data_IF_365354990621
#
_entry.id   IF_365354990621
#
_cell.length_a   1.000
_cell.length_b   1.000
_cell.length_c   1.000
_cell.angle_alpha   90.00
_cell.angle_beta   90.00
_cell.angle_gamma   90.00
#
_symmetry.space_group_name_H-M   'P 1'
#
loop_
_entity.id
_entity.type
_entity.pdbx_description
1 polymer ?
#
# COMPACT_ATOMS: atom_id res chain seq x y z
N UNK A 1 -11.24 -31.17 -27.39
CA UNK A 1 -11.04 -30.38 -26.05
C UNK A 1 -9.76 -29.70 -26.40
N UNK A 2 -9.85 -27.76 -26.18
CA UNK A 2 -9.20 -27.35 -26.20
C UNK A 2 -8.26 -27.13 -25.55
N UNK A 3 -6.83 -27.76 -25.50
CA UNK A 3 -5.45 -27.80 -24.50
C UNK A 3 -5.23 -26.19 -23.96
N UNK A 4 -5.91 -26.20 -22.39
CA UNK A 4 -5.42 -25.22 -21.82
C UNK A 4 -4.18 -24.81 -21.27
N UNK A 5 -3.75 -23.41 -22.04
CA UNK A 5 -2.74 -23.04 -22.33
C UNK A 5 -2.20 -22.69 -20.39
N UNK A 6 -0.79 -23.21 -20.31
CA UNK A 6 -0.03 -23.53 -19.33
C UNK A 6 0.40 -21.95 -19.06
N UNK A 7 0.11 -21.31 -18.00
CA UNK A 7 0.99 -19.78 -18.19
C UNK A 7 1.72 -20.35 -16.97
N UNK A 8 2.60 -19.59 -17.33
CA UNK A 8 4.47 -19.50 -16.77
C UNK A 8 4.24 -19.10 -15.51
N UNK A 9 3.96 -17.35 -15.92
CA UNK A 9 3.62 -16.56 -14.96
C UNK A 9 2.83 -16.68 -13.66
N UNK A 10 1.73 -17.41 -14.00
CA UNK A 10 0.90 -17.53 -13.21
C UNK A 10 1.87 -18.79 -11.84
N UNK A 11 2.32 -19.39 -12.19
CA UNK A 11 3.20 -20.60 -11.70
C UNK A 11 3.87 -19.26 -10.63
N UNK A 12 4.79 -18.76 -11.28
CA UNK A 12 5.82 -17.82 -10.78
C UNK A 12 4.95 -16.85 -9.76
N UNK A 13 4.11 -16.22 -9.95
CA UNK A 13 3.07 -15.78 -8.82
C UNK A 13 2.33 -16.67 -8.19
N UNK A 14 1.64 -17.79 -7.93
CA UNK A 14 1.57 -18.61 -7.10
C UNK A 14 2.06 -18.72 -6.37
N UNK A 15 3.65 -19.36 -6.97
CA UNK A 15 4.50 -19.88 -6.14
C UNK A 15 5.03 -18.42 -4.83
N UNK A 16 5.01 -17.59 -5.52
CA UNK A 16 5.89 -16.05 -4.70
C UNK A 16 4.65 -15.57 -3.47
N UNK A 17 3.35 -15.47 -3.82
CA UNK A 17 2.42 -15.64 -2.99
C UNK A 17 2.47 -16.29 -1.40
N UNK A 18 2.56 -17.81 -1.80
CA UNK A 18 3.07 -18.42 -1.18
C UNK A 18 4.61 -18.65 -0.31
N UNK A 19 5.32 -17.85 -0.60
CA UNK A 19 6.28 -17.23 0.10
C UNK A 19 7.41 -18.56 0.23
N UNK A 20 7.38 -19.54 -1.23
CA UNK A 20 7.81 -20.14 -1.58
C UNK A 20 9.13 -19.82 -2.23
N UNK A 21 10.17 -20.58 -2.01
CA UNK A 21 11.54 -20.86 -2.92
C UNK A 21 11.19 -22.28 -3.71
N UNK A 22 11.73 -22.06 -4.76
CA UNK A 22 12.07 -22.98 -6.03
C UNK A 22 12.24 -24.00 -5.09
N UNK A 23 13.21 -25.05 -4.39
CA UNK A 23 13.58 -25.87 -3.83
C UNK A 23 12.27 -26.45 -2.90
N UNK A 24 11.60 -25.59 -2.10
CA UNK A 24 10.45 -26.05 -1.48
C UNK A 24 9.75 -26.22 -2.18
N UNK A 25 9.24 -25.79 -3.34
CA UNK A 25 7.78 -25.74 -4.16
C UNK A 25 8.03 -27.07 -4.34
N UNK A 26 9.59 -27.60 -5.24
CA UNK A 26 9.94 -28.96 -6.01
C UNK A 26 10.48 -29.95 -4.99
N UNK A 27 10.29 -29.71 -3.97
CA UNK A 27 10.19 -30.82 -2.52
C UNK A 27 8.50 -31.32 -2.75
N UNK A 28 7.64 -30.31 -2.33
CA UNK A 28 6.39 -30.78 -2.52
C UNK A 28 5.45 -31.11 -3.30
N UNK A 29 5.96 -30.92 -4.38
CA UNK A 29 5.23 -31.34 -6.19
C UNK A 29 5.95 -32.72 -6.25
N UNK A 30 7.30 -33.23 -5.44
CA UNK A 30 8.04 -34.62 -5.98
C UNK A 30 9.05 -34.19 -7.50
N UNK A 31 9.67 -33.05 -7.68
CA UNK A 31 10.21 -32.63 -8.75
C UNK A 31 12.10 -31.91 -8.33
N UNK A 32 12.93 -31.27 -9.34
CA UNK A 32 13.79 -30.93 -9.18
C UNK A 32 13.47 -29.13 -9.29
N UNK A 33 14.41 -28.91 -8.57
CA UNK A 33 14.32 -27.13 -8.29
C UNK A 33 14.74 -26.60 -9.74
N UNK A 34 15.21 -27.27 -10.62
CA UNK A 34 15.68 -27.48 -11.80
C UNK A 34 14.09 -26.80 -12.64
N UNK A 35 13.67 -28.01 -12.71
CA UNK A 35 12.71 -28.38 -13.65
C UNK A 35 11.54 -27.08 -13.03
N UNK A 36 11.01 -26.98 -11.54
CA UNK A 36 10.73 -25.71 -11.49
C UNK A 36 11.04 -24.20 -12.09
N UNK A 37 12.14 -24.06 -12.08
CA UNK A 37 13.11 -23.41 -12.84
C UNK A 37 12.91 -23.12 -14.51
N UNK A 38 12.38 -24.07 -14.79
CA UNK A 38 12.22 -24.24 -16.66
C UNK A 38 10.58 -24.17 -16.80
N UNK A 39 10.06 -24.61 -15.95
CA UNK A 39 8.14 -24.48 -16.25
C UNK A 39 8.20 -23.09 -15.66
N UNK A 40 8.76 -21.80 -14.78
CA UNK A 40 8.59 -20.51 -14.76
C UNK A 40 9.35 -19.79 -15.86
N UNK A 41 10.45 -19.78 -16.84
CA UNK A 41 10.72 -19.47 -17.39
C UNK A 41 10.31 -19.68 -18.75
N UNK A 42 9.03 -20.69 -18.87
CA UNK A 42 8.37 -21.22 -20.07
C UNK A 42 8.96 -21.73 -20.84
N UNK A 43 10.24 -22.19 -20.07
CA UNK A 43 10.86 -23.06 -21.07
C UNK A 43 10.53 -24.73 -21.69
N UNK A 44 9.86 -25.45 -20.42
CA UNK A 44 9.47 -26.10 -19.96
C UNK A 44 7.70 -26.21 -19.93
N UNK A 45 7.04 -26.91 -20.62
CA UNK A 45 5.32 -27.12 -19.77
C UNK A 45 5.93 -28.38 -18.55
N UNK A 46 5.27 -28.03 -18.12
CA UNK A 46 4.62 -29.27 -16.68
C UNK A 46 3.54 -30.39 -17.59
N UNK A 47 3.60 -32.06 -17.07
CA UNK A 47 3.07 -32.47 -17.57
C UNK A 47 0.96 -32.15 -16.91
N UNK A 48 0.11 -33.25 -17.54
CA UNK A 48 -0.72 -32.79 -16.39
C UNK A 48 -0.97 -33.35 -14.79
N UNK A 49 -0.57 -34.55 -14.72
CA UNK A 49 0.07 -34.95 -13.42
C UNK A 49 1.16 -34.22 -12.78
N UNK A 50 1.69 -33.25 -13.00
CA UNK A 50 2.23 -32.29 -12.92
C UNK A 50 1.83 -31.11 -12.35
N UNK A 51 1.09 -30.42 -13.66
CA UNK A 51 0.33 -29.15 -12.96
C UNK A 51 -0.72 -29.84 -12.01
N UNK A 52 -1.45 -30.91 -12.01
CA UNK A 52 -2.37 -31.10 -10.54
C UNK A 52 -1.75 -31.19 -8.99
N UNK A 53 -0.02 -31.86 -9.29
CA UNK A 53 0.85 -32.02 -8.25
C UNK A 53 0.85 -29.90 -7.64
N UNK A 54 0.98 -29.35 -8.31
CA UNK A 54 1.56 -27.92 -8.49
C UNK A 54 0.57 -27.14 -8.01
N UNK A 55 -0.94 -27.66 -8.43
CA UNK A 55 -2.56 -26.82 -8.14
C UNK A 55 -2.40 -27.20 -6.56
N UNK A 56 -2.17 -28.52 -6.54
CA UNK A 56 -1.98 -28.73 -4.78
C UNK A 56 -1.43 -28.29 -3.93
N UNK A 57 0.03 -28.01 -3.72
CA UNK A 57 0.88 -27.99 -3.42
C UNK A 57 1.22 -26.20 -3.31
N UNK A 58 0.71 -25.43 -3.95
CA UNK A 58 0.24 -24.24 -3.99
C UNK A 58 -0.79 -23.59 -3.27
N UNK A 59 -1.87 -24.77 -3.47
CA UNK A 59 -3.41 -23.96 -3.03
C UNK A 59 -4.39 -23.41 -4.02
N UNK A 60 -4.10 -23.61 -4.86
CA UNK A 60 -5.00 -22.96 -6.20
C UNK A 60 -5.44 -24.15 -6.98
N UNK A 61 -6.90 -24.06 -8.04
CA UNK A 61 -7.40 -24.43 -8.83
C UNK A 61 -6.43 -25.03 -10.44
N UNK A 62 -6.13 -25.90 -10.68
CA UNK A 62 -5.65 -26.31 -11.91
C UNK A 62 -5.92 -25.26 -12.99
N UNK A 63 -6.94 -24.75 -12.91
CA UNK A 63 -7.65 -23.26 -13.82
C UNK A 63 -6.71 -21.78 -13.71
N UNK A 64 -6.18 -22.26 -12.55
CA UNK A 64 -5.18 -21.16 -12.30
C UNK A 64 -4.19 -20.69 -12.58
N UNK A 65 -3.91 -21.43 -13.44
CA UNK A 65 -2.61 -21.86 -14.13
C UNK A 65 -3.30 -21.80 -15.78
N UNK A 66 -4.35 -21.40 -16.10
CA UNK A 66 -4.74 -21.59 -17.29
C UNK A 66 -5.87 -20.27 -17.97
N UNK A 67 -5.08 -19.14 -18.57
CA UNK A 67 -5.85 -18.62 -19.01
C UNK A 67 -5.18 -16.99 -18.68
N UNK A 68 -5.46 -16.35 -20.09
CA UNK A 68 -5.60 -14.73 -20.28
C UNK A 68 -4.09 -13.91 -19.82
N UNK A 69 -2.86 -13.59 -21.02
CA UNK A 69 -1.97 -12.71 -20.20
C UNK A 69 -2.25 -11.49 -19.12
N UNK A 70 -2.27 -11.46 -18.00
CA UNK A 70 -2.51 -10.02 -17.72
C UNK A 70 -1.09 -9.48 -18.03
N UNK A 71 -1.61 -8.10 -19.03
CA UNK A 71 0.04 -7.67 -19.71
C UNK A 71 0.96 -6.88 -18.97
N UNK A 72 -0.02 -6.95 -17.54
CA UNK A 72 0.93 -5.85 -16.42
C UNK A 72 1.80 -6.59 -16.36
N UNK A 73 3.11 -6.06 -16.35
CA UNK A 73 4.51 -6.12 -15.19
C UNK A 73 4.43 -5.12 -14.32
N UNK A 74 4.67 -5.52 -13.39
CA UNK A 74 4.41 -4.53 -12.23
C UNK A 74 5.77 -3.96 -12.05
N UNK A 75 6.65 -3.86 -13.33
CA UNK A 75 8.47 -3.63 -13.13
C UNK A 75 8.11 -1.66 -12.67
N UNK A 76 7.31 -1.97 -12.45
CA UNK A 76 7.53 0.45 -12.30
C UNK A 76 7.23 1.03 -11.03
N UNK A 77 6.53 -0.04 -10.13
CA UNK A 77 6.09 0.34 -9.01
C UNK A 77 7.28 0.70 -8.06
N UNK A 78 7.40 1.90 -7.17
CA UNK A 78 7.53 2.77 -6.06
C UNK A 78 8.29 1.50 -5.09
N UNK A 79 8.80 0.46 -5.78
CA UNK A 79 8.95 -0.61 -4.85
C UNK A 79 10.39 -0.34 -3.37
N UNK A 80 10.79 1.12 -3.30
CA UNK A 80 11.58 1.50 -2.62
C UNK A 80 11.32 0.85 -0.38
N UNK A 81 10.55 1.36 -0.64
CA UNK A 81 9.79 0.51 1.06
C UNK A 81 10.18 -0.51 1.37
N UNK A 82 10.45 -1.34 0.55
CA UNK A 82 11.18 -2.78 0.97
C UNK A 82 12.66 -3.42 0.93
N UNK A 83 13.29 -2.47 0.75
CA UNK A 83 14.96 -2.43 0.62
C UNK A 83 15.47 -3.19 1.77
N UNK A 84 14.77 -2.87 3.27
CA UNK A 84 15.29 -3.53 4.14
C UNK A 84 14.57 -4.77 4.56
N UNK A 85 13.48 -5.62 3.53
CA UNK A 85 12.63 -6.87 4.06
C UNK A 85 13.31 -8.07 2.86
N UNK A 86 13.16 -9.01 3.49
CA UNK A 86 13.88 -10.06 2.50
C UNK A 86 13.51 -10.34 1.14
N UNK A 87 14.25 -10.90 0.38
CA UNK A 87 13.36 -11.30 -0.74
C UNK A 87 12.45 -12.27 -1.19
N UNK A 88 12.15 -12.65 -0.27
CA UNK A 88 10.92 -13.16 0.22
C UNK A 88 9.53 -12.78 0.30
N UNK A 89 9.60 -11.53 1.09
CA UNK A 89 8.42 -10.04 1.70
C UNK A 89 8.30 -10.12 0.32
N UNK A 90 9.02 -9.55 0.12
CA UNK A 90 8.94 -8.38 -1.49
C UNK A 90 8.28 -9.14 -2.73
N UNK A 91 9.00 -10.72 -2.88
CA UNK A 91 8.36 -11.35 -3.65
C UNK A 91 6.53 -11.45 -3.60
N UNK A 92 6.02 -11.74 -2.52
CA UNK A 92 5.15 -12.01 -2.18
C UNK A 92 4.00 -10.51 -1.95
N UNK A 93 4.86 -9.50 -1.72
CA UNK A 93 4.38 -8.26 -1.50
C UNK A 93 3.75 -7.79 -3.09
N UNK A 94 4.55 -7.97 -4.19
CA UNK A 94 4.52 -7.64 -5.29
C UNK A 94 3.66 -8.87 -6.09
N UNK A 95 3.58 -10.12 -5.60
CA UNK A 95 2.95 -11.18 -6.25
C UNK A 95 0.98 -10.42 -5.64
N UNK A 96 1.00 -10.76 -4.16
CA UNK A 96 0.07 -9.63 -3.48
C UNK A 96 -1.17 -8.73 -4.63
N UNK A 97 -0.20 -7.37 -4.79
CA UNK A 97 -0.22 -6.65 -5.64
C UNK A 97 -0.98 -6.77 -6.95
N UNK A 98 -0.30 -8.18 -7.51
CA UNK A 98 -0.94 -8.65 -8.58
C UNK A 98 -2.25 -9.23 -8.63
N UNK A 99 -2.12 -10.30 -7.93
CA UNK A 99 -3.84 -10.75 -7.35
C UNK A 99 -4.51 -9.55 -7.11
N UNK A 100 -4.30 -8.05 -6.67
CA UNK A 100 -4.94 -7.32 -6.46
C UNK A 100 -5.45 -6.57 -8.19
N UNK A 101 -4.42 -5.87 -8.72
CA UNK A 101 -5.08 -6.45 -10.03
C UNK A 101 -5.86 -6.63 -10.81
N UNK A 102 -5.42 -8.33 -10.47
CA UNK A 102 -6.62 -8.79 -11.00
C UNK A 102 -8.30 -9.13 -10.57
N UNK A 103 -8.57 -8.94 -9.59
CA UNK A 103 -9.32 -8.43 -8.45
C UNK A 103 -10.36 -7.12 -9.01
N UNK A 104 -9.29 -6.49 -8.82
CA UNK A 104 -9.64 -4.57 -8.93
C UNK A 104 -10.44 -4.79 -10.89
N UNK A 105 -9.47 -5.36 -11.60
CA UNK A 105 -10.08 -5.53 -12.98
C UNK A 105 -11.28 -6.40 -13.61
N UNK A 106 -11.00 -7.39 -12.14
CA UNK A 106 -12.58 -8.31 -12.56
C UNK A 106 -14.07 -7.45 -11.61
N UNK A 107 -13.69 -6.64 -10.48
CA UNK A 107 -15.05 -5.68 -10.04
C UNK A 107 -15.38 -4.55 -11.17
N UNK A 108 -14.27 -3.81 -11.89
CA UNK A 108 -14.11 -2.67 -12.80
C UNK A 108 -15.70 -3.21 -14.02
N UNK A 109 -14.95 -4.36 -14.33
CA UNK A 109 -16.27 -4.86 -15.25
C UNK A 109 -17.64 -5.09 -14.94
N UNK A 110 -18.15 -4.92 -14.02
CA UNK A 110 -19.42 -5.30 -13.04
C UNK A 110 -19.72 -4.29 -12.29
N UNK A 111 -18.36 -3.36 -11.61
CA UNK A 111 -19.38 -1.60 -11.04
C UNK A 111 -18.57 -0.72 -11.28
N UNK A 112 -19.14 0.59 -11.24
CA UNK A 112 -18.12 1.57 -10.93
C UNK A 112 -18.07 2.20 -10.18
N UNK A 113 -16.39 1.74 -10.08
CA UNK A 113 -15.56 2.47 -8.86
C UNK A 113 -15.41 4.19 -8.96
N UNK A 114 -15.04 4.94 -7.84
CA UNK A 114 -14.84 6.30 -7.87
C UNK A 114 -13.95 6.21 -8.90
N UNK A 115 -13.64 7.63 -9.59
CA UNK A 115 -12.78 8.05 -11.22
C UNK A 115 -11.39 8.55 -10.14
N UNK A 116 -10.51 8.13 -11.12
CA UNK A 116 -9.20 8.55 -10.63
C UNK A 116 -8.62 10.10 -11.00
N UNK A 117 -9.16 11.02 -9.82
CA UNK A 117 -8.54 12.01 -9.86
C UNK A 117 -7.13 12.69 -9.44
N UNK A 118 -6.18 12.13 -9.66
CA UNK A 118 -4.72 12.31 -8.97
C UNK A 118 -4.46 13.49 -9.94
N UNK A 119 -4.03 14.82 -9.44
CA UNK A 119 -3.09 15.75 -10.19
C UNK A 119 -1.84 15.45 -10.47
N UNK A 120 -1.38 15.65 -11.34
CA UNK A 120 0.09 15.25 -11.53
C UNK A 120 0.91 16.43 -11.39
N UNK A 121 2.24 16.21 -10.76
CA UNK A 121 3.02 17.52 -10.52
C UNK A 121 4.57 16.51 -10.21
N UNK A 122 5.21 16.22 -11.46
CA UNK A 122 6.51 15.67 -11.78
C UNK A 122 7.54 16.77 -11.06
N UNK A 123 8.15 15.76 -10.25
CA UNK A 123 9.37 17.01 -9.44
C UNK A 123 10.69 16.09 -9.62
N UNK A 124 11.65 16.52 -10.53
CA UNK A 124 12.70 16.33 -10.51
C UNK A 124 13.66 14.78 -9.33
N UNK A 125 13.95 14.00 -9.75
CA UNK A 125 14.88 12.76 -8.66
C UNK A 125 15.72 13.86 -7.75
N UNK A 126 16.80 15.29 -8.90
CA UNK A 126 17.82 15.81 -8.48
C UNK A 126 17.47 16.52 -7.94
N UNK A 127 16.40 17.29 -7.34
CA UNK A 127 15.91 18.19 -6.39
C UNK A 127 15.70 17.93 -5.01
N UNK A 128 16.80 18.24 -4.35
CA UNK A 128 17.13 18.01 -3.39
C UNK A 128 16.64 19.06 -2.14
N UNK A 129 16.56 20.17 -2.76
CA UNK A 129 15.88 21.31 -1.83
C UNK A 129 14.98 22.17 -2.16
N UNK A 130 14.86 21.99 -3.78
CA UNK A 130 13.74 23.49 -4.75
C UNK A 130 11.96 22.47 -3.99
N UNK A 131 10.93 23.70 -4.41
CA UNK A 131 9.66 24.11 -3.65
C UNK A 131 9.17 23.01 -4.15
N UNK A 132 9.14 22.41 -5.23
CA UNK A 132 8.26 21.48 -5.88
C UNK A 132 7.52 20.29 -5.24
N UNK A 133 8.18 19.44 -4.31
CA UNK A 133 7.01 18.79 -3.16
C UNK A 133 5.89 19.51 -2.30
N UNK A 134 6.57 20.51 -2.11
CA UNK A 134 5.70 21.80 -1.46
C UNK A 134 4.64 22.37 -1.78
N UNK A 135 5.11 22.71 -3.53
CA UNK A 135 4.03 23.23 -4.36
C UNK A 135 3.16 21.92 -5.00
N UNK A 136 3.58 20.71 -5.17
CA UNK A 136 2.54 19.49 -5.17
C UNK A 136 1.75 19.04 -4.14
N UNK A 137 2.01 19.19 -3.11
CA UNK A 137 1.24 18.90 -2.05
C UNK A 137 0.43 20.11 -2.01
N UNK A 138 0.66 21.39 -2.35
CA UNK A 138 -0.76 22.51 -2.31
C UNK A 138 -1.52 22.35 -2.93
N UNK A 139 -1.12 21.64 -4.38
CA UNK A 139 -2.09 21.35 -5.59
C UNK A 139 -2.81 19.97 -4.75
N UNK A 140 -2.20 18.83 -4.44
CA UNK A 140 -2.87 18.12 -4.36
C UNK A 140 -4.02 18.46 -2.89
N UNK A 141 -3.74 19.32 -2.26
CA UNK A 141 -4.62 19.19 -1.24
C UNK A 141 -6.31 20.30 -2.02
N UNK A 142 -5.12 21.55 -2.50
CA UNK A 142 -6.43 22.13 -3.78
C UNK A 142 -7.58 21.17 -4.29
N UNK A 143 -7.13 20.04 -4.93
CA UNK A 143 -7.79 18.96 -5.45
C UNK A 143 -8.38 18.20 -4.88
N UNK A 144 -7.94 17.88 -3.71
CA UNK A 144 -8.66 16.28 -3.13
C UNK A 144 -9.30 16.84 -1.84
N UNK A 145 -8.90 17.58 -1.39
CA UNK A 145 -9.38 17.93 0.05
C UNK A 145 -10.30 19.50 0.03
N UNK A 146 -11.96 19.18 0.71
CA UNK A 146 -12.46 20.28 -0.11
C UNK A 146 -12.72 21.40 1.00
N UNK A 147 -12.18 20.91 2.26
CA UNK A 147 -12.39 22.30 3.27
C UNK A 147 -10.56 22.34 4.09
N UNK A 148 -10.34 23.68 4.49
CA UNK A 148 -9.40 23.71 5.12
C UNK A 148 -8.99 23.13 6.18
N UNK A 149 -7.63 22.94 7.03
CA UNK A 149 -7.47 22.47 8.13
C UNK A 149 -7.31 20.92 7.90
N UNK A 150 -7.05 19.79 9.53
CA UNK A 150 -7.07 18.79 8.94
C UNK A 150 -7.62 17.62 8.09
N UNK A 151 -6.67 16.67 7.31
CA UNK A 151 -7.58 15.80 6.38
C UNK A 151 -8.67 14.88 7.39
N UNK A 152 -9.89 14.75 7.56
CA UNK A 152 -10.34 14.31 8.37
C UNK A 152 -9.96 12.79 8.30
N UNK A 153 -9.86 11.94 7.22
CA UNK A 153 -9.10 10.37 7.11
C UNK A 153 -8.89 10.40 6.23
N UNK A 154 -7.89 10.06 5.71
CA UNK A 154 -6.63 9.58 4.67
C UNK A 154 -7.17 8.59 3.99
N UNK A 155 -7.55 7.61 3.99
CA UNK A 155 -7.47 6.48 3.35
C UNK A 155 -9.04 6.57 2.95
N UNK A 156 -9.97 7.06 3.41
CA UNK A 156 -11.52 7.32 3.07
C UNK A 156 -11.21 8.37 1.18
N UNK A 157 -9.96 9.78 1.91
CA UNK A 157 -9.86 11.18 0.87
C UNK A 157 -9.41 9.75 -0.37
N UNK A 158 -8.13 9.18 -0.29
CA UNK A 158 -7.54 8.34 -1.61
C UNK A 158 -8.68 7.59 -2.25
N UNK A 159 -9.51 6.91 -1.27
CA UNK A 159 -10.48 5.77 -2.03
C UNK A 159 -11.35 6.71 -2.90
N UNK A 160 -11.93 7.96 -2.06
CA UNK A 160 -13.42 8.86 -2.81
C UNK A 160 -12.47 9.41 -4.03
N UNK A 161 -10.91 9.52 -4.63
CA UNK A 161 -10.32 10.01 -5.80
C UNK A 161 -9.90 8.73 -6.45
N UNK A 162 -10.27 7.72 -6.34
CA UNK A 162 -10.18 6.56 -7.05
C UNK A 162 -8.92 5.73 -6.78
N UNK A 163 -8.19 5.98 -5.60
CA UNK A 163 -6.86 5.27 -5.24
C UNK A 163 -7.74 3.84 -4.47
N UNK A 164 -7.51 2.81 -4.85
CA UNK A 164 -7.36 1.54 -3.74
C UNK A 164 -6.34 1.64 -2.92
N UNK A 165 -7.38 1.32 -1.89
CA UNK A 165 -6.46 1.23 -0.49
C UNK A 165 -6.22 -0.56 -0.04
N UNK A 166 -5.24 -0.91 0.28
CA UNK A 166 -5.24 -2.28 0.60
C UNK A 166 -4.58 -2.67 2.17
N UNK A 167 -4.79 -3.40 2.72
CA UNK A 167 -4.02 -3.88 3.36
C UNK A 167 -3.52 -5.16 3.51
N UNK A 168 -1.42 -4.93 3.86
CA UNK A 168 -0.71 -6.26 3.66
C UNK A 168 -1.21 -7.14 4.78
N UNK A 169 -0.81 -8.36 3.77
CA UNK A 169 -1.73 -9.86 5.01
C UNK A 169 -0.42 -9.44 6.04
N UNK A 170 -0.29 -10.48 7.22
CA UNK A 170 0.89 -10.59 8.29
C UNK A 170 1.78 -11.12 7.57
N UNK A 171 1.52 -12.24 6.67
CA UNK A 171 3.33 -12.30 5.75
C UNK A 171 4.06 -11.43 5.10
N UNK A 172 3.64 -10.39 5.16
CA UNK A 172 4.32 -9.00 4.82
C UNK A 172 4.51 -8.42 5.94
N UNK A 173 4.13 -8.56 6.95
CA UNK A 173 4.61 -7.69 8.44
C UNK A 173 5.71 -6.56 8.32
N UNK A 174 6.72 -6.92 7.47
CA UNK A 174 8.04 -6.17 7.26
C UNK A 174 7.69 -5.72 6.28
N UNK A 175 7.38 -5.73 5.49
CA UNK A 175 6.53 -4.85 4.40
C UNK A 175 6.30 -3.36 4.64
N UNK A 176 7.16 -2.08 4.38
CA UNK A 176 6.37 -1.17 5.08
C UNK A 176 5.48 -0.59 3.68
N UNK A 177 4.42 0.69 4.00
CA UNK A 177 3.90 0.71 3.14
C UNK A 177 4.45 1.51 1.36
N UNK A 178 3.45 0.81 0.47
CA UNK A 178 4.10 0.83 -0.97
C UNK A 178 2.88 1.38 -1.93
N UNK A 179 2.98 2.16 -2.79
CA UNK A 179 2.06 2.59 -4.24
C UNK A 179 2.45 1.68 -5.19
N UNK A 180 1.26 1.86 -5.91
CA UNK A 180 1.62 1.16 -7.18
C UNK A 180 0.56 1.50 -8.25
N UNK A 181 1.21 3.03 -9.20
CA UNK A 181 1.30 3.95 -10.02
C UNK A 181 0.15 3.22 -11.29
N UNK A 182 0.24 2.56 -11.50
CA UNK A 182 -0.10 2.20 -12.58
C UNK A 182 -0.91 0.56 -12.93
N UNK A 183 -2.69 0.40 -13.37
CA UNK A 183 -2.99 -0.54 -14.02
C UNK A 183 -3.59 -1.49 -12.85
N UNK A 184 -4.90 -1.66 -12.77
CA UNK A 184 -6.36 -1.09 -13.38
C UNK A 184 -6.21 0.68 -12.76
N UNK A 185 -5.88 0.77 -11.98
CA UNK A 185 -6.09 2.12 -11.16
C UNK A 185 -4.67 2.13 -10.05
N UNK A 186 -4.17 3.24 -9.49
CA UNK A 186 -3.48 3.72 -8.54
C UNK A 186 -3.73 2.76 -7.53
N UNK A 187 -2.97 2.22 -6.53
CA UNK A 187 -3.57 1.22 -5.62
C UNK A 187 -2.21 1.88 -4.01
N UNK A 188 -2.71 1.84 -3.06
CA UNK A 188 -1.66 2.14 -2.19
C UNK A 188 -1.83 0.51 -1.14
N UNK A 189 -0.75 0.11 -0.11
CA UNK A 189 -0.73 -1.18 0.20
C UNK A 189 -0.15 -0.41 1.77
N UNK A 190 -0.93 -0.39 2.52
CA UNK A 190 -1.01 -0.25 4.14
C UNK A 190 -0.21 -1.40 4.62
N UNK A 191 0.86 -1.27 5.59
CA UNK A 191 0.97 -2.25 6.40
C UNK A 191 0.12 -1.63 8.26
N UNK A 192 -0.52 -2.80 8.04
CA UNK A 192 -1.30 -2.76 9.90
C UNK A 192 -0.20 -3.25 10.73
N UNK A 193 1.09 -3.57 10.61
CA UNK A 193 1.77 -4.11 11.59
C UNK A 193 2.25 -3.32 13.00
N UNK A 194 2.38 -1.85 12.39
CA UNK A 194 2.93 -0.84 13.61
C UNK A 194 1.40 -0.95 14.34
N UNK A 195 0.50 -0.50 13.94
CA UNK A 195 -0.64 -0.26 15.22
C UNK A 195 -0.77 0.91 16.02
N UNK A 196 -0.04 1.79 14.87
CA UNK A 196 0.06 3.46 14.75
C UNK A 196 -1.19 4.05 13.80
N UNK A 197 -2.05 4.60 14.22
CA UNK A 197 -2.76 5.32 13.18
C UNK A 197 -2.29 6.47 12.55
N UNK A 198 -1.20 7.26 13.48
CA UNK A 198 -0.61 8.92 13.43
C UNK A 198 0.24 8.45 12.27
N UNK A 199 0.95 7.29 12.37
CA UNK A 199 1.81 7.00 11.27
C UNK A 199 1.55 5.90 10.00
N UNK A 200 -0.01 6.19 9.86
CA UNK A 200 -0.34 5.16 8.70
C UNK A 200 -0.71 6.42 8.03
N UNK A 201 -1.61 7.16 8.91
CA UNK A 201 -1.82 8.65 8.12
C UNK A 201 -0.73 9.28 7.50
N UNK A 202 0.47 9.71 8.37
CA UNK A 202 1.54 10.25 7.23
C UNK A 202 2.21 9.07 6.40
N UNK A 203 1.97 7.87 6.49
CA UNK A 203 2.71 6.75 5.19
C UNK A 203 1.34 7.01 4.22
N UNK A 204 -0.15 6.99 4.25
CA UNK A 204 -0.94 7.26 3.70
C UNK A 204 -0.64 8.57 2.55
N UNK A 205 -0.34 9.50 3.09
CA UNK A 205 -0.29 10.73 2.53
C UNK A 205 1.44 10.99 1.73
N UNK A 206 2.43 9.95 2.32
CA UNK A 206 3.68 9.91 1.52
C UNK A 206 3.42 9.26 0.19
N UNK A 207 2.49 7.72 0.38
CA UNK A 207 2.15 7.03 -0.67
C UNK A 207 1.29 7.66 -1.69
N UNK A 208 0.68 8.48 -1.16
CA UNK A 208 0.11 10.01 -2.34
C UNK A 208 1.29 10.43 -3.34
N UNK A 209 1.88 11.07 -2.28
CA UNK A 209 2.94 11.75 -2.83
C UNK A 209 4.07 11.38 -4.04
N UNK A 210 4.44 9.79 -4.13
CA UNK A 210 4.98 8.95 -4.65
C UNK A 210 4.49 8.96 -6.23
N UNK A 211 2.55 9.19 -5.78
CA UNK A 211 1.31 8.74 -6.93
C UNK A 211 1.40 10.07 -7.94
N UNK A 212 1.64 11.20 -6.69
CA UNK A 212 1.39 12.41 -7.39
C UNK A 212 2.42 13.12 -8.30
N UNK A 213 3.92 12.46 -7.75
CA UNK A 213 4.87 13.19 -7.78
C UNK A 213 5.73 12.30 -8.76
N UNK A 214 5.27 11.34 -8.74
CA UNK A 214 6.65 10.51 -9.13
C UNK A 214 6.50 9.00 -10.12
N UNK A 215 5.56 8.84 -10.48
CA UNK A 215 5.01 8.04 -11.37
C UNK A 215 5.43 6.80 -12.54
N UNK A 216 6.74 7.92 -12.92
CA UNK A 216 7.88 7.13 -13.49
C UNK A 216 9.03 7.43 -13.31
N UNK A 217 9.47 7.44 -11.85
CA UNK A 217 10.58 7.61 -11.67
C UNK A 217 11.37 6.10 -11.24
N UNK A 218 12.57 5.97 -11.13
CA UNK A 218 13.24 4.73 -11.30
C UNK A 218 13.40 4.67 -9.24
N UNK A 219 12.73 3.88 -8.53
CA UNK A 219 12.47 4.12 -7.12
C UNK A 219 14.23 3.19 -6.97
N UNK A 220 14.43 4.56 -5.71
CA UNK A 220 15.40 4.12 -4.92
C UNK A 220 16.68 4.93 -4.72
N UNK A 221 16.03 6.76 -5.31
CA UNK A 221 17.58 7.89 -4.29
C UNK A 221 16.65 8.48 -3.45
N UNK A 222 17.60 8.42 -2.55
CA UNK A 222 17.30 9.35 -1.23
C UNK A 222 16.79 10.80 -1.37
N UNK A 223 16.67 11.24 -1.94
CA UNK A 223 16.16 12.57 -2.65
C UNK A 223 14.86 12.29 -2.48
N UNK A 224 14.36 10.91 -3.98
CA UNK A 224 13.06 10.70 -3.98
C UNK A 224 12.05 10.59 -2.76
N UNK A 225 12.79 10.04 -1.63
CA UNK A 225 11.67 9.82 -0.76
C UNK A 225 11.96 11.01 0.19
N UNK A 226 12.80 11.91 0.65
CA UNK A 226 12.93 13.03 0.91
C UNK A 226 11.68 13.84 0.82
N UNK A 227 11.55 14.00 -0.84
CA UNK A 227 10.16 14.74 -1.65
C UNK A 227 9.21 14.09 -1.10
N UNK A 228 9.12 12.95 -0.77
CA UNK A 228 7.21 11.76 -0.36
C UNK A 228 7.46 12.61 0.96
N UNK A 229 8.16 12.17 1.65
CA UNK A 229 8.09 13.01 3.58
C UNK A 229 7.93 14.44 3.59
N UNK A 230 8.64 15.18 2.27
CA UNK A 230 8.24 16.72 2.61
C UNK A 230 6.75 16.70 1.91
N UNK A 231 6.65 15.93 0.81
CA UNK A 231 5.06 16.73 0.57
C UNK A 231 4.25 15.64 1.57
N UNK A 232 3.69 15.18 2.46
CA UNK A 232 3.26 14.08 3.34
C UNK A 232 3.27 15.37 4.30
N UNK A 233 4.09 16.05 4.94
CA UNK A 233 4.25 16.86 5.63
C UNK A 233 3.38 18.04 5.21
N UNK A 234 3.44 18.51 4.07
CA UNK A 234 2.82 20.07 3.79
C UNK A 234 1.42 19.28 3.28
N UNK A 235 1.36 18.23 2.85
CA UNK A 235 -0.13 17.80 2.79
C UNK A 235 -0.59 17.77 3.99
N UNK A 236 -0.47 16.97 5.08
CA UNK A 236 -1.36 16.76 5.94
C UNK A 236 -1.23 18.18 7.13
N UNK A 237 -0.37 18.83 7.26
CA UNK A 237 0.06 20.11 7.98
C UNK A 237 0.22 21.61 7.32
N UNK A 238 -0.51 21.73 6.60
CA UNK A 238 -0.01 23.24 5.33
C UNK A 238 0.56 24.12 6.09
N UNK A 239 1.36 24.88 6.11
CA UNK A 239 3.00 26.06 6.36
C UNK A 239 1.45 27.00 7.23
N UNK A 240 1.04 27.33 6.38
CA UNK A 240 0.30 28.48 6.44
C UNK A 240 -0.98 28.45 7.64
N UNK A 241 -1.68 26.87 7.44
CA UNK A 241 -2.39 26.64 9.31
C UNK A 241 -1.95 26.31 9.95
N UNK A 242 -0.52 25.72 10.01
CA UNK A 242 -0.57 24.85 11.04
C UNK A 242 0.92 25.90 11.79
N UNK A 243 1.64 27.09 11.31
CA UNK A 243 2.71 27.19 11.85
C UNK A 243 2.63 28.19 12.57
N UNK A 244 1.63 29.09 12.97
CA UNK A 244 1.47 29.67 13.99
C UNK A 244 1.11 28.99 15.62
N UNK A 245 0.54 27.74 15.46
CA UNK A 245 0.46 26.64 16.26
C UNK A 245 1.45 25.99 17.08
N UNK A 246 2.32 25.87 16.33
CA UNK A 246 3.42 25.04 16.54
C UNK A 246 4.25 25.36 17.70
N UNK A 247 4.61 24.69 18.39
CA UNK A 247 5.58 25.18 19.58
C UNK A 247 7.23 25.58 18.95
N UNK A 248 8.06 26.46 19.86
CA UNK A 248 9.09 26.72 19.27
C UNK A 248 10.35 25.96 19.96
N UNK A 249 9.27 25.17 21.22
CA UNK A 249 10.46 24.41 22.28
C UNK A 249 9.39 23.13 22.73
N UNK A 250 10.02 22.11 23.56
CA UNK A 250 9.17 21.01 23.66
C UNK A 250 8.06 21.06 24.72
N UNK A 251 6.80 21.96 23.87
CA UNK A 251 5.45 21.70 24.78
C UNK A 251 4.93 20.45 24.38
N UNK A 252 4.77 19.36 25.42
CA UNK A 252 3.93 18.15 25.20
C UNK A 252 2.67 18.24 25.36
N UNK A 253 2.37 19.25 25.85
CA UNK A 253 0.84 19.56 26.06
C UNK A 253 0.34 19.48 24.91
N UNK A 254 1.01 20.91 23.98
CA UNK A 254 0.74 21.30 23.02
C UNK A 254 0.71 20.50 21.76
N UNK A 255 1.49 19.64 22.07
CA UNK A 255 1.93 18.89 20.88
C UNK A 255 0.78 17.67 21.12
N UNK A 256 0.44 17.17 21.91
CA UNK A 256 -0.53 16.25 22.34
C UNK A 256 -2.09 17.07 22.07
N UNK A 257 -2.66 18.08 22.11
CA UNK A 257 -3.65 19.12 21.68
C UNK A 257 -3.60 18.47 19.92
N UNK A 258 -2.74 19.33 19.30
CA UNK A 258 -2.51 18.84 17.98
C UNK A 258 -2.04 18.10 17.18
N UNK A 259 -1.56 16.55 18.18
CA UNK A 259 -1.84 15.53 17.82
C UNK A 259 -3.23 14.98 17.43
N UNK A 260 -3.94 15.42 18.40
CA UNK A 260 -5.51 14.69 18.30
C UNK A 260 -5.92 15.71 17.19
N UNK A 261 -6.11 16.96 17.06
CA UNK A 261 -6.77 17.85 15.63
C UNK A 261 -6.56 17.54 14.48
N UNK A 262 -4.64 17.68 14.47
CA UNK A 262 -4.19 17.06 13.01
C UNK A 262 -3.92 15.79 12.48
N UNK A 263 -4.07 14.77 13.55
CA UNK A 263 -4.25 13.52 13.19
C UNK A 263 -2.68 13.27 13.37
N UNK A 264 -1.72 13.36 13.17
CA UNK A 264 -0.53 13.32 13.01
C UNK A 264 0.35 13.05 14.39
N UNK A 265 1.34 12.47 14.59
CA UNK A 265 2.27 11.66 15.54
C UNK A 265 3.25 13.21 15.97
N UNK A 266 3.18 13.32 17.35
CA UNK A 266 3.65 14.62 18.12
C UNK A 266 5.66 14.29 17.40
N UNK A 267 6.22 13.08 16.90
CA UNK A 267 7.56 13.34 16.21
C UNK A 267 7.23 13.84 15.03
N UNK A 268 5.80 14.01 14.30
CA UNK A 268 5.77 14.67 12.92
C UNK A 268 6.10 15.93 13.19
N UNK A 269 4.65 16.43 14.09
CA UNK A 269 4.86 17.88 14.02
C UNK A 269 6.03 19.02 14.87
N UNK A 270 6.98 18.06 15.76
CA UNK A 270 8.09 18.30 16.21
C UNK A 270 9.06 18.49 14.76
N UNK A 271 8.84 17.48 14.38
CA UNK A 271 9.92 17.83 12.94
C UNK A 271 9.47 18.81 11.90
N UNK A 272 7.82 19.09 11.46
CA UNK A 272 7.10 20.14 11.37
C UNK A 272 7.86 21.50 11.73
N UNK A 273 7.71 20.79 12.90
CA UNK A 273 8.38 22.55 13.24
C UNK A 273 9.35 22.93 13.19
N UNK A 274 10.45 21.46 13.53
CA UNK A 274 12.03 22.19 12.57
C UNK A 274 11.84 23.03 11.00
N UNK A 275 11.36 21.57 10.12
CA UNK A 275 11.57 21.94 8.65
C UNK A 275 10.62 23.58 8.88
N UNK A 276 9.93 23.69 9.02
CA UNK A 276 9.33 25.26 8.93
C UNK A 276 10.19 26.38 9.83
N UNK A 277 11.13 26.27 10.60
CA UNK A 277 11.76 27.29 11.02
C UNK A 277 11.37 27.87 13.19
N UNK A 278 10.73 27.34 13.02
CA UNK A 278 10.01 27.53 13.96
C UNK A 278 10.40 26.56 15.39
N UNK A 279 11.20 25.91 15.10
CA UNK A 279 11.56 25.12 16.48
C UNK A 279 13.44 25.33 15.47
N UNK A 280 14.04 25.76 16.39
CA UNK A 280 15.77 25.09 16.26
C UNK A 280 16.04 24.33 16.46
N UNK A 281 17.47 23.88 15.48
CA UNK A 281 17.66 22.74 15.55
C UNK A 281 18.66 22.08 16.74
N UNK A 282 18.83 22.99 17.47
CA UNK A 282 19.14 22.31 19.06
C UNK A 282 18.19 21.99 19.69
N UNK A 283 16.65 22.65 20.26
CA UNK A 283 15.64 22.84 20.74
C UNK A 283 15.29 21.41 20.24
N UNK A 284 15.40 21.18 18.22
CA UNK A 284 14.33 19.82 17.91
C UNK A 284 15.20 18.51 18.60
N UNK A 285 16.53 18.60 18.64
CA UNK A 285 17.56 17.36 19.02
C UNK A 285 17.26 17.13 20.13
N UNK A 286 17.09 17.96 21.22
CA UNK A 286 16.63 17.98 22.84
C UNK A 286 15.51 17.40 22.77
N UNK A 287 14.46 17.43 21.79
CA UNK A 287 13.15 16.96 21.96
C UNK A 287 12.84 15.62 21.39
N UNK A 288 13.67 15.32 20.60
CA UNK A 288 13.70 14.05 19.98
C UNK A 288 14.26 13.05 20.45
N UNK A 289 15.48 13.64 21.38
CA UNK A 289 16.28 12.46 22.57
C UNK A 289 15.24 12.70 23.58
N UNK A 290 14.27 13.64 24.06
CA UNK A 290 13.17 13.45 24.72
C UNK A 290 12.03 12.33 24.28
N UNK A 291 11.26 12.72 23.02
CA UNK A 291 10.95 11.31 22.75
C UNK A 291 11.48 9.81 23.17
N UNK A 292 12.92 9.54 22.85
CA UNK A 292 13.15 8.33 22.97
C UNK A 292 13.59 7.82 24.11
N UNK A 293 13.78 8.75 25.23
CA UNK A 293 14.12 7.95 26.58
C UNK A 293 12.59 7.84 27.00
N UNK A 294 11.48 8.31 26.64
CA UNK A 294 10.71 8.15 26.87
C UNK A 294 9.67 7.26 26.36
N UNK A 295 10.10 6.28 25.62
CA UNK A 295 9.85 4.94 24.49
C UNK A 295 8.59 5.98 24.09
N UNK A 296 8.10 6.70 23.64
CA UNK A 296 7.34 7.87 23.09
C UNK A 296 7.70 7.52 21.11
N UNK A 297 8.59 7.15 20.70
CA UNK A 297 8.92 6.75 19.52
C UNK A 297 8.19 5.66 19.35
N UNK A 298 7.75 4.91 20.35
CA UNK A 298 6.96 3.40 19.63
C UNK A 298 5.45 3.57 20.29
N UNK A 299 5.39 4.05 21.56
CA UNK A 299 4.02 4.41 22.19
C UNK A 299 3.91 5.85 22.08
N UNK A 300 3.35 7.07 21.77
CA UNK A 300 3.19 7.88 22.31
C UNK A 300 1.72 8.32 23.28
N UNK A 301 2.05 9.42 24.12
CA UNK A 301 1.06 9.09 25.04
C UNK A 301 -0.22 9.66 24.43
N UNK A 302 -1.47 9.37 25.12
CA UNK A 302 -2.92 9.46 24.93
C UNK A 302 -3.71 8.18 24.35
N UNK A 303 -4.96 8.34 23.71
CA UNK A 303 -5.80 7.41 23.89
C UNK A 303 -5.46 6.66 22.71
N UNK A 304 -5.41 5.44 22.55
CA UNK A 304 -5.36 5.07 21.20
C UNK A 304 -6.43 5.24 20.00
N UNK A 305 -6.08 5.05 18.95
CA UNK A 305 -7.06 5.63 18.11
C UNK A 305 -7.12 4.32 16.79
N UNK A 306 -8.36 3.44 16.42
CA UNK A 306 -8.31 2.38 15.37
C UNK A 306 -7.80 2.74 14.28
N UNK A 307 -6.73 2.24 13.33
CA UNK A 307 -6.67 2.41 12.21
C UNK A 307 -7.36 2.45 11.11
N UNK A 308 -7.28 3.66 9.95
CA UNK A 308 -8.12 3.86 8.95
C UNK A 308 -8.36 2.50 7.99
N UNK A 309 -9.67 2.04 8.26
CA UNK A 309 -9.66 0.69 7.32
C UNK A 309 -10.35 1.20 6.02
N UNK A 310 -9.33 0.71 4.42
CA UNK A 310 -10.23 0.97 3.26
C UNK A 310 -11.39 0.14 3.31
N UNK A 311 -12.63 0.71 2.37
CA UNK A 311 -14.05 0.39 1.97
C UNK A 311 -14.31 -0.03 0.82
N UNK A 312 -13.65 0.77 -0.76
CA UNK A 312 -14.24 0.83 -1.27
C UNK A 312 -14.54 -0.40 -2.12
N UNK A 313 -13.79 -1.66 -1.78
CA UNK A 313 -13.38 -2.58 -2.58
C UNK A 313 -14.10 -3.76 -1.70
N UNK A 314 -14.55 -3.77 -0.42
CA UNK A 314 -15.80 -4.32 -0.03
C UNK A 314 -16.93 -3.89 -0.47
N UNK A 315 -17.49 -2.60 -0.39
CA UNK A 315 -18.63 -2.19 -1.15
C UNK A 315 -18.79 -2.43 -2.28
N UNK A 316 -17.83 -2.35 -3.24
CA UNK A 316 -17.74 -3.23 -4.48
C UNK A 316 -18.31 -4.72 -4.99
N UNK A 317 -17.59 -5.43 -4.02
CA UNK A 317 -18.62 -6.49 -3.81
C UNK A 317 -19.62 -7.00 -3.15
N UNK A 318 -20.31 -6.45 -2.01
CA UNK A 318 -21.61 -6.01 -1.34
C UNK A 318 -22.42 -5.68 -2.75
N UNK A 319 -22.47 -4.72 -3.37
CA UNK A 319 -23.01 -3.96 -4.87
C UNK A 319 -23.24 -5.20 -6.07
N UNK A 320 -21.91 -5.64 -5.79
CA UNK A 320 -21.88 -6.82 -7.22
C UNK A 320 -22.70 -8.39 -6.96
N UNK A 321 -22.47 -8.30 -5.23
CA UNK A 321 -23.26 -9.24 -4.83
C UNK A 321 -25.14 -9.22 -5.08
N UNK A 322 -25.23 -8.05 -5.03
CA UNK A 322 -27.07 -8.04 -4.97
C UNK A 322 -27.56 -8.39 -6.48
N UNK A 323 -26.37 -7.61 -7.26
CA UNK A 323 -26.54 -7.97 -8.73
C UNK A 323 -26.45 -9.78 -8.91
N UNK A 324 -26.09 -10.30 -8.15
CA UNK A 324 -25.94 -11.92 -8.30
C UNK A 324 -24.69 -12.50 -8.46
N UNK A 325 -23.65 -11.86 -8.67
CA UNK A 325 -22.48 -12.15 -9.00
C UNK A 325 -21.59 -12.21 -7.38
N UNK A 326 -21.48 -13.37 -6.74
CA UNK A 326 -20.79 -13.49 -5.46
C UNK A 326 -19.49 -13.60 -5.78
N UNK A 327 -18.58 -13.53 -4.03
CA UNK A 327 -17.23 -13.57 -4.12
C UNK A 327 -16.54 -14.41 -4.61
N UNK A 328 -17.14 -15.74 -5.40
CA UNK A 328 -16.16 -16.91 -5.61
C UNK A 328 -16.64 -17.02 -7.29
N UNK A 329 -17.84 -15.74 -7.71
CA UNK A 329 -18.00 -15.64 -9.12
C UNK A 329 -16.70 -14.44 -9.39
N UNK A 330 -16.90 -13.23 -8.37
CA UNK A 330 -15.94 -12.50 -8.76
C UNK A 330 -13.99 -12.79 -8.64
N UNK A 331 -13.82 -14.15 -7.96
CA UNK A 331 -12.79 -14.88 -7.79
C UNK A 331 -12.70 -15.66 -9.12
N UNK A 332 -13.88 -16.38 -9.47
CA UNK A 332 -13.42 -16.69 -11.07
C UNK A 332 -13.07 -16.65 -12.22
N UNK A 333 -14.03 -14.86 -11.94
CA UNK A 333 -13.48 -14.05 -12.71
C UNK A 333 -12.05 -12.93 -12.95
N UNK A 334 -11.62 -13.21 -11.72
CA UNK A 334 -10.30 -12.27 -11.31
C UNK A 334 -8.94 -13.68 -11.66
N UNK A 335 -9.94 -15.14 -11.79
CA UNK A 335 -8.46 -16.17 -11.88
C UNK A 335 -7.98 -16.07 -10.71
N UNK A 336 -8.35 -16.05 -9.36
CA UNK A 336 -7.87 -15.93 -8.28
C UNK A 336 -8.61 -17.02 -7.27
N UNK A 337 -8.12 -17.74 -6.04
CA UNK A 337 -8.60 -18.18 -5.39
C UNK A 337 -9.66 -17.75 -4.56
N UNK A 338 -10.87 -18.19 -3.26
CA UNK A 338 -11.70 -17.64 -2.94
C UNK A 338 -10.36 -17.07 -1.69
N UNK A 339 -9.95 -17.45 -1.46
CA UNK A 339 -8.70 -17.38 0.12
C UNK A 339 -7.94 -16.34 -0.55
N UNK A 340 -7.21 -16.32 -1.70
CA UNK A 340 -6.64 -14.72 -1.85
C UNK A 340 -7.64 -13.62 -2.04
N UNK A 341 -8.84 -13.85 -3.05
CA UNK A 341 -9.79 -12.81 -2.64
C UNK A 341 -10.16 -12.47 -1.07
N UNK A 342 -10.50 -13.24 -0.30
CA UNK A 342 -10.82 -12.95 0.87
C UNK A 342 -9.91 -12.51 2.42
N UNK A 343 -8.59 -12.81 1.51
CA UNK A 343 -7.61 -12.10 2.51
C UNK A 343 -7.50 -10.47 1.58
N UNK A 344 -7.29 -10.11 0.35
CA UNK A 344 -7.08 -9.16 0.15
C UNK A 344 -8.58 -7.94 0.07
N UNK A 345 -9.51 -8.67 0.55
CA UNK A 345 -10.91 -7.69 0.53
C UNK A 345 -11.41 -8.87 1.63
N UNK A 346 -11.33 -8.46 3.22
CA UNK A 346 -11.79 -9.38 4.01
C UNK A 346 -13.38 -8.68 4.44
N UNK A 347 -14.16 -9.54 4.86
CA UNK A 347 -15.12 -9.91 5.29
C UNK A 347 -15.26 -8.58 5.99
N UNK A 348 -16.16 -7.05 6.36
CA UNK A 348 -16.35 -6.49 7.01
C UNK A 348 -17.38 -6.74 8.42
N UNK A 349 -15.84 -6.73 9.69
CA UNK A 349 -16.49 -7.40 10.56
C UNK A 349 -17.73 -6.27 11.20
N UNK A 350 -18.54 -7.15 11.87
CA UNK A 350 -19.94 -6.29 12.46
C UNK A 350 -19.22 -5.48 13.60
N UNK A 351 -19.40 -3.93 13.20
CA UNK A 351 -19.05 -3.00 13.86
C UNK A 351 -19.48 -4.11 15.60
N UNK A 352 -18.47 -4.11 16.64
CA UNK A 352 -19.01 -4.83 18.22
C UNK A 352 -20.30 -3.56 18.50
N UNK A 353 -21.32 -4.54 18.79
CA UNK A 353 -22.39 -3.57 19.24
C UNK A 353 -22.00 -2.55 20.32
N UNK A 354 -21.91 -1.20 20.61
CA UNK A 354 -21.67 -0.59 21.19
C UNK A 354 -22.82 -0.94 22.32
N UNK A 355 -22.20 -1.41 23.92
CA UNK A 355 -23.40 -1.46 24.50
C UNK A 355 -23.32 -0.56 25.38
#
# INVERSE_FOLDING_TARGET
MARVLFDCERLTLARRLRGLRKNQLAEAVGTTPKAIGRYEAGVQRPDEPTVKRLAVALGVPVAFFGGGRSPVSLDGAHFRSLRSTSQIERDQALAYGRIATDVVAALERLVDLPEVELPEYVVPPDEIAGSGPVEAARLARKALVAEPGPVPHVVRLLEAHGVVVLVLPDAAERVDAFSVGVHPRPMVFFNPAKGDYWRNRFDGAHELGHLVMHADAEPGEKIVEDQAHRFAAEFLMPADEIGDELPNRADWERLAELKAVWGVSMAALLYRARTLGVMKEPAYRTAMSALSSRGWRRQEPGPTRPLEQPTMLTRALEIVATAGTDRDGIAALAHVTRADLDLLVPHRRPLPNNA
#
